data_IF_240680525771
#
_entry.id   IF_240680525771
#
_cell.length_a   1.000
_cell.length_b   1.000
_cell.length_c   1.000
_cell.angle_alpha   90.00
_cell.angle_beta   90.00
_cell.angle_gamma   90.00
#
_symmetry.space_group_name_H-M   'P 1'
#
loop_
_entity.id
_entity.type
_entity.pdbx_description
1 polymer ?
#
# COMPACT_ATOMS: atom_id res chain seq x y z
N UNK A 1 -6.99 17.84 -10.87
CA UNK A 1 -7.32 16.93 -11.60
C UNK A 1 -8.16 16.25 -10.33
N UNK A 2 -9.84 15.96 -10.34
CA UNK A 2 -10.16 15.59 -9.26
C UNK A 2 -9.86 14.17 -9.11
N UNK A 3 -9.44 13.65 -8.08
CA UNK A 3 -9.23 12.30 -7.62
C UNK A 3 -10.23 10.80 -8.17
N UNK A 4 -10.37 10.70 -9.29
CA UNK A 4 -11.14 10.15 -9.85
C UNK A 4 -10.89 8.77 -9.37
N UNK A 5 -9.41 8.11 -9.10
CA UNK A 5 -8.97 7.05 -8.62
C UNK A 5 -8.87 7.46 -7.23
N UNK A 6 -9.73 6.72 -5.85
CA UNK A 6 -9.75 6.26 -5.08
C UNK A 6 -8.30 4.94 -4.90
N UNK A 7 -7.42 4.92 -3.78
CA UNK A 7 -6.77 3.98 -3.84
C UNK A 7 -7.56 2.77 -3.53
N UNK A 8 -8.65 2.49 -2.78
CA UNK A 8 -8.87 1.10 -3.15
C UNK A 8 -9.80 0.56 -3.96
N UNK A 9 -10.37 1.42 -4.81
CA UNK A 9 -11.00 1.27 -6.21
C UNK A 9 -10.20 0.63 -7.19
N UNK A 10 -8.68 1.29 -7.20
CA UNK A 10 -7.85 0.93 -8.54
C UNK A 10 -7.02 -0.57 -8.06
N UNK A 11 -6.85 -0.73 -6.22
CA UNK A 11 -6.23 -1.68 -6.15
C UNK A 11 -7.36 -3.27 -6.06
N UNK A 12 -8.44 -2.99 -6.56
CA UNK A 12 -9.81 -3.83 -6.51
C UNK A 12 -9.78 -4.16 -8.41
N UNK A 13 -9.13 -3.30 -8.81
CA UNK A 13 -9.43 -3.44 -10.78
C UNK A 13 -8.01 -3.91 -10.91
N UNK A 14 -7.21 -3.92 -10.32
CA UNK A 14 -5.72 -4.53 -10.35
C UNK A 14 -5.81 -6.15 -10.31
N UNK A 15 -6.82 -6.41 -9.26
CA UNK A 15 -6.75 -7.52 -8.40
C UNK A 15 -7.57 -8.06 -9.55
N UNK A 16 -8.73 -8.07 -9.89
CA UNK A 16 -9.57 -8.50 -11.25
C UNK A 16 -9.09 -8.61 -12.04
N UNK A 17 -8.74 -7.89 -12.96
CA UNK A 17 -7.71 -7.83 -13.77
C UNK A 17 -6.60 -9.12 -14.02
N UNK A 18 -6.00 -9.24 -12.82
CA UNK A 18 -4.89 -10.40 -12.58
C UNK A 18 -5.21 -11.19 -13.02
N UNK A 19 -6.86 -11.69 -11.73
CA UNK A 19 -7.54 -12.85 -11.57
C UNK A 19 -7.89 -12.96 -13.47
N UNK A 20 -8.34 -12.57 -13.74
CA UNK A 20 -9.21 -12.61 -15.47
C UNK A 20 -7.83 -12.82 -16.07
N UNK A 21 -6.92 -12.31 -15.95
CA UNK A 21 -5.74 -12.72 -17.49
C UNK A 21 -5.42 -13.65 -16.86
N UNK A 22 -5.16 -14.62 -15.81
CA UNK A 22 -4.96 -15.90 -15.04
C UNK A 22 -5.64 -16.76 -15.52
N UNK A 23 -7.17 -16.58 -15.73
CA UNK A 23 -8.08 -17.55 -16.49
C UNK A 23 -7.71 -18.01 -17.63
N UNK A 24 -8.02 -16.95 -18.07
CA UNK A 24 -7.24 -16.78 -20.04
C UNK A 24 -6.63 -17.14 -20.41
N UNK A 25 -5.44 -16.83 -19.33
CA UNK A 25 -4.12 -17.63 -19.98
C UNK A 25 -4.16 -19.43 -19.64
N UNK A 26 -5.29 -19.85 -18.38
CA UNK A 26 -4.86 -20.80 -18.09
C UNK A 26 -5.75 -21.59 -19.18
N UNK A 27 -7.09 -21.10 -19.54
CA UNK A 27 -8.13 -21.94 -20.20
C UNK A 27 -7.28 -22.05 -21.91
N UNK A 28 -6.56 -21.04 -22.47
CA UNK A 28 -5.84 -21.50 -23.74
C UNK A 28 -4.85 -22.28 -23.39
N UNK A 29 -3.66 -22.18 -22.19
CA UNK A 29 -2.91 -23.18 -22.17
C UNK A 29 -3.40 -24.77 -22.65
N UNK A 30 -4.81 -24.69 -21.52
CA UNK A 30 -5.02 -25.96 -21.56
C UNK A 30 -6.14 -26.27 -22.79
N UNK A 31 -6.49 -25.23 -23.60
CA UNK A 31 -7.17 -25.34 -25.19
C UNK A 31 -5.88 -26.12 -25.70
N UNK A 32 -4.74 -25.49 -25.65
CA UNK A 32 -3.57 -25.27 -27.25
C UNK A 32 -3.29 -26.57 -27.16
N UNK A 33 -2.93 -27.05 -25.49
CA UNK A 33 -2.66 -28.15 -25.02
C UNK A 33 -1.01 -28.07 -24.58
N UNK A 34 -0.67 -28.68 -23.25
CA UNK A 34 0.28 -28.94 -22.38
C UNK A 34 1.39 -27.72 -22.64
N UNK A 35 3.05 -28.01 -23.18
CA UNK A 35 3.80 -27.01 -23.24
C UNK A 35 3.82 -26.26 -24.07
N UNK A 36 3.30 -26.47 -25.05
CA UNK A 36 3.36 -25.88 -25.85
C UNK A 36 2.31 -24.26 -26.37
N UNK A 37 1.12 -24.92 -25.72
CA UNK A 37 0.10 -23.90 -25.02
C UNK A 37 0.37 -22.94 -24.04
N UNK A 38 1.42 -23.59 -22.78
CA UNK A 38 2.13 -22.50 -21.98
C UNK A 38 3.45 -21.71 -22.61
N UNK A 39 4.11 -21.91 -23.86
CA UNK A 39 5.01 -21.20 -24.25
C UNK A 39 4.00 -20.17 -25.02
N UNK A 40 3.27 -20.20 -25.69
CA UNK A 40 2.60 -19.51 -26.74
C UNK A 40 1.98 -18.26 -25.83
N UNK A 41 1.36 -18.37 -24.31
CA UNK A 41 0.59 -17.81 -23.49
C UNK A 41 1.43 -17.04 -22.36
N UNK A 42 2.76 -17.64 -22.19
CA UNK A 42 3.42 -17.32 -20.94
C UNK A 42 3.06 -15.91 -20.35
N UNK A 43 3.43 -15.08 -21.64
CA UNK A 43 3.21 -13.71 -21.53
C UNK A 43 2.04 -13.03 -20.91
N UNK A 44 0.92 -13.91 -21.40
CA UNK A 44 -0.67 -13.67 -20.29
C UNK A 44 -0.14 -14.11 -18.62
N UNK A 45 0.63 -15.44 -18.22
CA UNK A 45 0.79 -15.66 -17.01
C UNK A 45 1.72 -14.45 -16.32
N UNK A 46 2.85 -13.60 -17.45
CA UNK A 46 4.06 -12.24 -16.45
C UNK A 46 2.80 -11.40 -16.37
N UNK A 47 1.78 -10.75 -17.58
CA UNK A 47 0.74 -9.80 -16.81
C UNK A 47 -0.07 -10.00 -15.75
N UNK A 48 -0.17 -11.08 -15.41
CA UNK A 48 -1.12 -11.89 -14.28
C UNK A 48 -0.30 -11.51 -13.23
N UNK A 49 0.70 -12.00 -12.82
CA UNK A 49 1.86 -12.09 -11.69
C UNK A 49 2.11 -10.60 -11.43
N UNK A 50 2.76 -9.63 -12.84
CA UNK A 50 2.55 -8.52 -12.63
C UNK A 50 2.02 -8.01 -12.31
N UNK A 51 0.50 -7.78 -12.14
CA UNK A 51 -0.47 -7.58 -11.33
C UNK A 51 -0.70 -7.22 -9.56
N UNK A 52 -0.62 -8.97 -9.62
CA UNK A 52 -0.09 -9.48 -7.65
C UNK A 52 1.42 -8.75 -7.49
N UNK A 53 2.54 -9.01 -8.08
CA UNK A 53 3.42 -8.20 -7.83
C UNK A 53 3.63 -6.59 -7.30
N UNK A 54 2.52 -5.89 -8.52
CA UNK A 54 2.49 -4.70 -8.24
C UNK A 54 1.74 -4.22 -7.04
N UNK A 55 0.38 -4.95 -7.29
CA UNK A 55 -0.62 -4.70 -5.36
C UNK A 55 0.57 -5.36 -4.04
N UNK A 56 1.32 -5.95 -4.42
CA UNK A 56 2.25 -6.48 -3.27
C UNK A 56 3.21 -5.48 -3.14
N UNK A 57 3.54 -4.74 -3.76
CA UNK A 57 4.46 -3.54 -3.46
C UNK A 57 3.59 -2.72 -3.41
N UNK A 58 2.63 -2.06 -3.90
CA UNK A 58 1.31 -0.89 -3.00
C UNK A 58 1.36 -1.13 -1.49
N UNK A 59 1.11 -2.40 -1.47
CA UNK A 59 0.72 -2.56 0.22
C UNK A 59 2.17 -2.35 0.89
N UNK A 60 3.09 -2.51 0.31
CA UNK A 60 4.81 -2.65 1.01
C UNK A 60 4.68 -1.15 1.58
N UNK A 61 4.31 -0.21 0.29
CA UNK A 61 4.58 0.91 0.66
C UNK A 61 3.98 1.57 1.76
N UNK A 62 2.25 1.49 1.46
CA UNK A 62 1.53 1.76 2.32
C UNK A 62 1.70 1.84 3.92
N UNK A 63 1.99 0.28 4.21
CA UNK A 63 2.40 -0.33 5.61
C UNK A 63 3.85 1.00 5.95
N UNK A 64 4.67 0.92 5.19
CA UNK A 64 5.66 2.28 5.37
C UNK A 64 5.50 3.34 5.67
N UNK A 65 4.48 3.92 4.81
CA UNK A 65 3.77 5.38 5.23
C UNK A 65 3.29 5.08 6.48
N UNK A 66 2.15 4.45 6.74
CA UNK A 66 1.81 4.13 8.02
C UNK A 66 2.41 4.13 9.23
N UNK A 67 3.94 3.43 8.99
CA UNK A 67 4.38 3.09 10.41
C UNK A 67 5.30 4.65 10.25
N UNK A 68 5.49 5.32 9.34
CA UNK A 68 5.97 6.99 9.45
C UNK A 68 4.48 7.78 10.26
N UNK A 69 3.39 7.59 9.69
CA UNK A 69 2.53 8.08 10.45
C UNK A 69 2.15 7.72 11.72
N UNK A 70 2.82 7.03 12.26
CA UNK A 70 2.40 6.59 13.50
C UNK A 70 3.55 7.00 14.55
N UNK A 71 4.90 7.16 13.87
CA UNK A 71 6.21 7.40 14.28
C UNK A 71 6.33 8.99 14.65
N UNK A 72 4.91 9.64 13.83
CA UNK A 72 4.93 11.21 13.97
C UNK A 72 4.18 11.45 15.23
N UNK A 73 3.05 10.63 15.01
CA UNK A 73 1.89 10.88 15.98
C UNK A 73 2.48 10.71 17.68
N UNK A 74 3.30 9.46 17.84
CA UNK A 74 4.27 9.60 18.73
C UNK A 74 4.83 10.45 19.42
N UNK A 75 5.86 10.89 18.32
CA UNK A 75 6.72 12.04 18.64
C UNK A 75 5.84 13.16 19.16
N UNK A 76 4.48 13.67 18.41
CA UNK A 76 3.46 14.79 18.61
C UNK A 76 3.17 14.82 20.40
N UNK A 77 2.62 13.06 20.30
CA UNK A 77 1.74 13.28 21.54
C UNK A 77 3.31 13.28 23.44
N UNK A 78 4.66 13.09 22.40
CA UNK A 78 5.70 13.16 23.46
C UNK A 78 6.08 14.51 24.00
N UNK A 79 6.29 15.19 22.27
CA UNK A 79 6.34 16.77 22.67
C UNK A 79 5.21 17.36 23.55
N UNK A 80 3.60 17.39 23.16
CA UNK A 80 2.85 17.68 24.05
C UNK A 80 2.78 17.35 25.62
N UNK A 81 3.15 15.68 26.05
CA UNK A 81 3.66 15.55 27.29
C UNK A 81 4.75 16.40 27.69
N UNK A 82 5.78 16.98 26.81
CA UNK A 82 6.86 17.44 27.50
C UNK A 82 6.49 19.20 27.15
N UNK A 83 5.19 19.51 27.04
CA UNK A 83 4.93 20.97 27.09
C UNK A 83 5.16 21.61 28.98
N UNK A 84 6.09 22.33 29.06
CA UNK A 84 6.09 22.90 30.26
C UNK A 84 5.36 23.69 31.07
N UNK A 85 4.54 23.29 31.82
CA UNK A 85 3.48 24.26 32.76
C UNK A 85 4.45 25.48 33.44
N UNK A 86 4.53 26.51 32.28
CA UNK A 86 3.93 28.05 32.75
C UNK A 86 4.24 28.31 33.92
N UNK A 87 5.33 28.97 34.22
CA UNK A 87 6.56 29.74 35.04
C UNK A 87 5.40 30.02 36.71
N UNK A 88 5.99 29.21 37.29
CA UNK A 88 5.34 30.02 38.81
C UNK A 88 6.37 30.94 39.78
N UNK A 89 6.12 32.31 39.33
CA UNK A 89 6.64 33.56 39.55
C UNK A 89 7.46 33.26 41.23
N UNK A 90 8.83 34.10 41.27
CA UNK A 90 9.43 34.34 42.61
C UNK A 90 8.13 35.00 43.48
N UNK A 91 7.93 35.02 45.07
CA UNK A 91 8.03 36.07 45.64
C UNK A 91 8.83 36.65 45.98
N UNK A 92 9.30 37.54 46.24
CA UNK A 92 10.11 38.74 46.64
C UNK A 92 9.36 39.70 47.93
N UNK A 93 9.58 38.85 48.82
CA UNK A 93 9.46 39.85 50.22
C UNK A 93 10.72 39.68 51.01
N UNK A 94 11.40 40.52 51.51
CA UNK A 94 11.23 42.22 52.05
C UNK A 94 10.38 41.94 53.32
N UNK A 95 10.69 41.83 54.38
CA UNK A 95 11.50 42.85 55.75
C UNK A 95 12.25 42.21 56.50
#
# INVERSE_FOLDING_TARGET
MKRFWEPGISRTILLVFGVFTFVVASYRTLATGGMEGLYDNYWLYMIAFGCVIWMRYQRQRQKEVDLRAEDARKAETSKAARKPGKAAGKPKKRK
#
